data_IF_938032128617
#
_entry.id   IF_938032128617
#
_cell.length_a   1.000
_cell.length_b   1.000
_cell.length_c   1.000
_cell.angle_alpha   90.00
_cell.angle_beta   90.00
_cell.angle_gamma   90.00
#
_symmetry.space_group_name_H-M   'P 1'
#
loop_
_entity.id
_entity.type
_entity.pdbx_description
1 polymer ?
#
# COMPACT_ATOMS: atom_id res chain seq x y z
N UNK A 1 6.48 5.36 8.52
CA UNK A 1 7.38 4.09 7.62
C UNK A 1 7.35 4.27 6.00
N UNK A 2 8.52 3.77 5.78
CA UNK A 2 8.80 3.86 4.31
C UNK A 2 8.68 2.70 3.80
N UNK A 3 8.21 1.85 2.44
CA UNK A 3 8.68 0.81 1.83
C UNK A 3 9.35 0.58 0.89
N UNK A 4 10.20 -0.16 1.04
CA UNK A 4 11.20 0.33 -0.67
C UNK A 4 11.30 -1.00 -0.61
N UNK A 5 11.36 -1.36 -2.16
CA UNK A 5 10.94 -2.60 -2.94
C UNK A 5 12.91 -2.84 -3.29
N UNK A 6 13.85 -3.60 -3.20
CA UNK A 6 15.02 -4.27 -3.84
C UNK A 6 14.84 -5.00 -5.34
N UNK A 7 15.41 -3.87 -6.27
CA UNK A 7 15.30 -4.06 -7.74
C UNK A 7 15.71 -5.57 -7.80
N UNK A 8 16.61 -6.02 -7.78
CA UNK A 8 17.47 -7.02 -8.16
C UNK A 8 17.87 -7.89 -6.99
N UNK A 9 17.51 -9.12 -7.53
CA UNK A 9 18.62 -10.36 -6.46
C UNK A 9 19.16 -10.14 -6.30
N UNK A 10 19.61 -10.62 -4.14
CA UNK A 10 21.33 -10.33 -4.43
C UNK A 10 22.20 -11.25 -4.49
N UNK A 11 21.18 -12.77 -5.29
CA UNK A 11 22.29 -14.00 -5.23
C UNK A 11 23.08 -13.90 -6.83
N UNK A 12 22.64 -12.81 -7.24
CA UNK A 12 23.44 -12.85 -9.27
C UNK A 12 22.84 -11.56 -9.97
N UNK A 13 22.45 -10.63 -9.01
CA UNK A 13 22.07 -9.33 -9.26
C UNK A 13 21.19 -9.35 -10.99
N UNK A 14 20.40 -10.15 -11.07
CA UNK A 14 19.24 -9.79 -12.35
C UNK A 14 18.12 -9.05 -11.49
N UNK A 15 17.40 -8.35 -12.53
CA UNK A 15 16.16 -7.90 -11.90
C UNK A 15 15.22 -8.73 -11.53
N UNK A 16 14.68 -8.31 -10.44
CA UNK A 16 13.42 -8.96 -9.52
C UNK A 16 12.04 -8.74 -9.98
N UNK A 17 11.52 -9.08 -11.18
CA UNK A 17 10.26 -8.54 -11.45
C UNK A 17 9.19 -8.69 -10.75
N UNK A 18 9.15 -9.33 -9.38
CA UNK A 18 8.45 -9.51 -8.19
C UNK A 18 8.49 -8.59 -7.16
N UNK A 19 9.25 -7.69 -7.38
CA UNK A 19 9.93 -6.53 -6.32
C UNK A 19 8.78 -6.35 -5.88
N UNK A 20 7.71 -5.01 -6.44
CA UNK A 20 6.78 -4.80 -6.63
C UNK A 20 5.72 -5.57 -5.91
N UNK A 21 5.39 -6.71 -6.12
CA UNK A 21 4.33 -7.01 -5.74
C UNK A 21 4.54 -8.14 -4.18
N UNK A 22 5.79 -8.09 -4.00
CA UNK A 22 6.62 -8.72 -2.68
C UNK A 22 6.13 -7.46 -1.67
N UNK A 23 6.24 -6.55 -2.00
CA UNK A 23 6.30 -5.16 -0.96
C UNK A 23 5.13 -5.06 -0.99
N UNK A 24 4.26 -5.44 -1.85
CA UNK A 24 2.17 -4.86 -1.60
C UNK A 24 2.04 -5.84 -0.63
N UNK A 25 2.49 -7.17 -0.74
CA UNK A 25 2.25 -8.55 0.13
C UNK A 25 2.40 -7.87 1.64
N UNK A 26 3.49 -7.45 1.62
CA UNK A 26 3.97 -7.05 3.01
C UNK A 26 3.41 -6.49 3.52
N UNK A 27 3.14 -5.18 2.57
CA UNK A 27 2.23 -4.11 3.31
C UNK A 27 1.12 -4.13 3.58
N UNK A 28 0.10 -5.21 2.77
CA UNK A 28 -0.89 -5.78 3.12
C UNK A 28 -0.95 -6.45 4.69
N UNK A 29 0.15 -6.76 4.52
CA UNK A 29 0.26 -8.28 6.06
C UNK A 29 0.14 -7.41 7.50
N UNK A 30 1.49 -5.84 7.03
CA UNK A 30 1.40 -4.68 7.96
C UNK A 30 0.25 -4.09 8.13
N UNK A 31 -0.55 -3.89 7.59
CA UNK A 31 -1.85 -3.09 7.53
C UNK A 31 -3.15 -4.15 8.36
N UNK A 32 -3.26 -5.42 8.13
CA UNK A 32 -3.77 -6.36 8.93
C UNK A 32 -3.30 -6.34 10.03
N UNK A 33 -2.16 -6.27 10.52
CA UNK A 33 -1.68 -6.46 11.70
C UNK A 33 -1.77 -5.31 12.79
N UNK A 34 -1.46 -4.19 11.87
CA UNK A 34 -2.19 -3.07 12.57
C UNK A 34 -3.26 -2.85 12.81
N UNK A 35 -4.01 -3.44 12.38
CA UNK A 35 -5.69 -3.60 12.45
C UNK A 35 -5.87 -4.48 13.76
N UNK A 36 -5.40 -5.55 13.92
CA UNK A 36 -5.42 -6.45 14.98
C UNK A 36 -4.89 -5.89 16.50
N UNK A 37 -3.73 -4.71 16.29
CA UNK A 37 -3.56 -4.16 17.34
C UNK A 37 -4.39 -2.72 17.62
N UNK A 38 -5.46 -2.54 16.81
CA UNK A 38 -5.98 -1.26 16.88
C UNK A 38 -5.55 -0.24 16.83
N UNK A 39 -4.64 -0.28 15.64
CA UNK A 39 -3.87 0.59 14.72
C UNK A 39 -4.38 0.78 13.33
N UNK A 40 -4.92 2.21 13.21
CA UNK A 40 -5.02 2.04 11.94
C UNK A 40 -3.90 2.61 10.83
N UNK A 41 -3.37 2.15 9.48
CA UNK A 41 -2.50 2.09 8.56
C UNK A 41 -3.09 3.07 7.35
N UNK A 42 -2.45 4.06 6.90
CA UNK A 42 -2.66 4.88 5.48
C UNK A 42 -1.51 4.57 4.47
N UNK A 43 -1.46 4.29 3.35
CA UNK A 43 -0.87 3.97 2.51
C UNK A 43 -0.85 4.54 1.72
N UNK A 44 0.31 5.56 1.08
CA UNK A 44 0.36 6.97 0.31
C UNK A 44 1.11 6.63 -0.77
N UNK A 45 0.86 6.91 -2.12
CA UNK A 45 2.02 6.78 -2.98
C UNK A 45 2.25 8.34 -3.70
N UNK A 46 1.35 9.78 -2.90
CA UNK A 46 1.50 10.73 -3.43
C UNK A 46 2.85 11.58 -2.42
N UNK A 47 3.95 10.96 -2.51
CA UNK A 47 5.26 11.49 -1.36
C UNK A 47 6.34 11.52 -3.01
N UNK A 48 6.67 12.64 -2.66
CA UNK A 48 8.37 13.02 -3.23
C UNK A 48 9.52 11.59 -2.40
N UNK A 49 9.73 10.84 -3.92
CA UNK A 49 10.33 9.31 -4.06
C UNK A 49 12.00 10.01 -4.31
N UNK A 50 12.13 10.84 -4.56
CA UNK A 50 13.36 11.17 -4.76
C UNK A 50 14.11 11.84 -3.52
N UNK A 51 13.10 13.24 -3.20
CA UNK A 51 13.22 13.23 -1.72
C UNK A 51 13.83 12.23 -0.78
N UNK A 52 12.95 11.90 -0.61
CA UNK A 52 13.05 10.41 0.00
C UNK A 52 14.30 9.44 -0.04
N UNK A 53 14.93 9.43 -1.37
CA UNK A 53 16.20 8.96 -1.73
C UNK A 53 16.84 9.53 -0.85
N UNK A 54 17.61 10.92 -0.98
CA UNK A 54 17.71 11.07 -0.52
C UNK A 54 18.06 11.83 0.68
N UNK A 55 17.24 11.75 2.13
CA UNK A 55 17.08 12.05 2.87
C UNK A 55 17.04 10.82 3.74
N UNK A 56 16.90 9.57 3.34
CA UNK A 56 17.53 7.93 3.61
C UNK A 56 18.10 7.41 3.29
N UNK A 57 19.36 7.89 2.36
CA UNK A 57 20.45 7.19 2.03
C UNK A 57 20.15 5.88 1.13
N UNK A 58 18.68 6.22 0.53
CA UNK A 58 18.20 4.83 -0.23
C UNK A 58 19.29 4.72 -1.83
N UNK A 59 20.16 3.83 -1.58
CA UNK A 59 21.13 3.18 -2.98
C UNK A 59 20.16 3.06 -3.81
N UNK A 60 21.00 2.97 -4.88
CA UNK A 60 20.44 2.69 -6.14
C UNK A 60 20.49 1.24 -6.22
N UNK A 61 19.61 0.87 -6.78
CA UNK A 61 18.88 -0.55 -7.35
C UNK A 61 17.26 -1.04 -5.75
N UNK A 62 17.12 0.16 -5.31
CA UNK A 62 16.11 0.09 -4.20
C UNK A 62 14.92 1.22 -4.88
N UNK A 63 13.66 0.93 -4.31
CA UNK A 63 12.93 2.13 -5.06
C UNK A 63 11.78 2.21 -3.86
N UNK A 64 11.90 3.62 -3.69
CA UNK A 64 10.94 3.17 -2.44
C UNK A 64 9.66 3.67 -3.48
N UNK A 65 8.36 3.18 -2.57
CA UNK A 65 7.42 2.25 -3.33
C UNK A 65 5.83 3.41 -2.43
N UNK A 66 5.82 3.35 -1.16
CA UNK A 66 4.70 3.61 -0.55
C UNK A 66 5.24 4.39 1.09
N UNK A 67 4.86 5.87 1.08
CA UNK A 67 4.95 6.32 2.27
C UNK A 67 3.74 5.95 3.29
N UNK A 68 3.92 5.46 4.70
CA UNK A 68 3.06 4.91 5.27
C UNK A 68 2.89 5.56 6.57
N UNK A 69 1.87 5.68 7.40
CA UNK A 69 1.41 6.34 8.63
C UNK A 69 0.50 5.29 9.37
N UNK A 70 1.16 4.73 10.44
CA UNK A 70 0.45 4.03 11.38
C UNK A 70 0.56 4.79 12.43
N UNK A 71 -0.66 4.36 13.19
CA UNK A 71 -1.32 5.36 14.35
C UNK A 71 -2.38 5.04 14.98
N UNK A 72 -2.79 5.26 16.22
CA UNK A 72 -4.22 4.98 16.77
C UNK A 72 -5.42 5.77 15.80
N UNK A 73 -6.28 5.99 15.19
CA UNK A 73 -7.48 6.38 15.00
C UNK A 73 -7.73 7.24 16.18
N UNK A 74 -8.01 8.50 15.30
CA UNK A 74 -9.04 9.54 16.26
C UNK A 74 -10.60 8.91 17.04
N UNK A 75 -10.90 9.32 17.71
CA UNK A 75 -12.14 8.95 18.30
C UNK A 75 -13.12 9.52 17.40
N UNK A 76 -14.25 8.97 16.87
CA UNK A 76 -15.30 9.45 15.90
C UNK A 76 -15.53 10.59 16.74
N UNK A 77 -16.03 10.63 17.63
CA UNK A 77 -16.24 11.98 18.18
C UNK A 77 -15.22 13.69 18.07
N UNK A 78 -14.13 13.24 17.87
CA UNK A 78 -13.56 14.36 17.69
C UNK A 78 -13.51 15.05 16.39
N UNK A 79 -13.08 16.65 16.79
CA UNK A 79 -13.16 17.36 15.40
C UNK A 79 -12.63 17.35 14.73
N UNK A 80 -13.47 17.21 13.06
CA UNK A 80 -12.19 16.95 12.06
C UNK A 80 -11.02 17.95 12.46
N UNK A 81 -10.06 17.29 12.11
CA UNK A 81 -8.45 17.86 11.76
C UNK A 81 -8.11 18.61 10.66
N UNK A 82 -7.48 19.37 10.28
CA UNK A 82 -6.73 20.09 9.41
C UNK A 82 -7.06 19.13 7.99
N UNK A 83 -7.45 17.72 8.19
CA UNK A 83 -7.67 16.87 6.77
C UNK A 83 -9.27 16.56 6.53
N UNK A 84 -9.77 17.82 7.18
CA UNK A 84 -11.12 18.05 6.57
C UNK A 84 -12.22 16.55 6.43
N UNK A 85 -13.29 16.94 5.92
CA UNK A 85 -14.61 15.98 6.14
C UNK A 85 -14.15 14.56 5.12
N UNK A 86 -12.55 14.63 4.30
CA UNK A 86 -12.13 13.46 3.43
C UNK A 86 -12.24 12.09 4.15
N UNK A 87 -11.88 12.21 5.60
CA UNK A 87 -11.48 11.29 6.22
C UNK A 87 -12.85 10.32 6.84
N UNK A 88 -14.16 10.65 6.62
CA UNK A 88 -15.50 10.18 6.77
C UNK A 88 -16.13 9.79 6.04
N UNK A 89 -15.72 9.96 4.31
CA UNK A 89 -16.61 9.63 3.22
C UNK A 89 -16.12 8.13 3.08
N UNK A 90 -17.86 7.68 2.74
CA UNK A 90 -17.76 6.36 2.66
C UNK A 90 -17.13 5.30 1.93
N UNK A 91 -16.50 4.54 2.23
CA UNK A 91 -15.54 3.47 1.22
C UNK A 91 -16.36 3.41 0.22
N UNK A 92 -15.94 3.79 -1.44
CA UNK A 92 -16.67 2.68 -2.38
C UNK A 92 -15.57 1.88 -2.65
N UNK A 93 -15.77 1.12 -3.14
CA UNK A 93 -14.75 -0.39 -3.68
C UNK A 93 -15.80 -1.02 -4.72
N UNK A 94 -15.06 -1.08 -5.97
CA UNK A 94 -15.11 -1.70 -7.27
C UNK A 94 -16.06 -3.05 -7.09
N UNK A 95 -16.98 -3.21 -7.87
CA UNK A 95 -17.46 -4.33 -7.77
C UNK A 95 -16.52 -5.71 -8.19
N UNK A 96 -16.25 -6.94 -7.51
CA UNK A 96 -15.29 -8.04 -7.69
C UNK A 96 -15.68 -8.57 -9.54
N UNK A 97 -16.53 -8.41 -9.95
CA UNK A 97 -16.74 -8.52 -11.48
C UNK A 97 -15.87 -7.54 -12.34
N UNK A 98 -15.68 -6.12 -11.86
CA UNK A 98 -15.28 -5.45 -13.09
C UNK A 98 -13.35 -5.75 -13.02
N UNK A 99 -13.04 -6.79 -12.05
CA UNK A 99 -11.67 -6.90 -12.07
C UNK A 99 -11.19 -8.25 -11.93
N UNK A 100 -12.12 -9.19 -11.26
CA UNK A 100 -11.76 -10.16 -11.30
C UNK A 100 -12.39 -11.39 -12.07
N UNK A 101 -11.20 -11.48 -13.52
CA UNK A 101 -11.67 -12.44 -14.03
C UNK A 101 -11.67 -14.16 -13.70
N UNK A 102 -12.63 -14.93 -14.85
CA UNK A 102 -12.17 -16.28 -14.79
C UNK A 102 -11.75 -17.11 -16.71
N UNK A 103 -11.09 -17.82 -16.77
CA UNK A 103 -10.72 -18.15 -18.31
C UNK A 103 -10.32 -17.41 -19.13
N UNK A 104 -10.83 -16.27 -18.83
CA UNK A 104 -10.23 -15.49 -20.17
C UNK A 104 -9.97 -13.62 -19.65
N UNK A 105 -9.41 -12.82 -20.31
CA UNK A 105 -9.47 -11.35 -19.71
C UNK A 105 -10.76 -10.84 -19.78
N UNK A 106 -11.55 -9.93 -19.25
CA UNK A 106 -12.92 -9.33 -19.38
C UNK A 106 -13.77 -10.63 -19.06
N UNK A 107 -13.97 -11.82 -18.48
CA UNK A 107 -14.66 -12.85 -18.39
C UNK A 107 -14.82 -12.52 -16.76
N UNK A 108 -15.61 -12.15 -16.09
CA UNK A 108 -16.09 -12.17 -14.99
C UNK A 108 -16.22 -13.39 -14.39
N UNK A 109 -15.25 -13.59 -13.33
CA UNK A 109 -15.69 -14.38 -12.37
C UNK A 109 -16.91 -14.44 -11.54
N UNK A 110 -17.18 -15.62 -11.89
CA UNK A 110 -18.38 -16.36 -10.99
C UNK A 110 -18.06 -16.58 -9.21
N UNK A 111 -17.67 -15.54 -9.38
CA UNK A 111 -17.58 -15.44 -7.63
C UNK A 111 -19.16 -15.28 -6.09
N UNK A 112 -18.99 -16.76 -5.61
CA UNK A 112 -19.95 -16.24 -4.32
C UNK A 112 -19.88 -15.18 -3.69
N UNK A 113 -20.97 -14.78 -3.49
CA UNK A 113 -21.35 -13.53 -2.67
C UNK A 113 -21.55 -13.39 -1.27
#
# INVERSE_FOLDING_TARGET
>A
LLSVAKLNFASDGRINRHALHDIGLASAQLALEATDHGLAAHFMAGFDAERARQTYDIPEGFEPVAAVAVGYPDKPDAPPGETGEAGFAPRRRKPLKDFVFARKWGCSAALAT
#
